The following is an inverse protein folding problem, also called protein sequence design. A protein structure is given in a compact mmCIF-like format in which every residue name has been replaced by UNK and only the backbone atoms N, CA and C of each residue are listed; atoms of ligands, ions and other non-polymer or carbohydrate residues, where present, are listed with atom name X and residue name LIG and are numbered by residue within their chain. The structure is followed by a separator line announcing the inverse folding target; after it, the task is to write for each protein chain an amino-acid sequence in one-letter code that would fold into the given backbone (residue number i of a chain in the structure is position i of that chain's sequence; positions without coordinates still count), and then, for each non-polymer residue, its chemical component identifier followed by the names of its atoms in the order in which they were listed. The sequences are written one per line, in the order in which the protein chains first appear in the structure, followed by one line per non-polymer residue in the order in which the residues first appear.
data_IF_073156098664
#
_entry.id   IF_073156098664
#
_cell.length_a   1.000
_cell.length_b   1.000
_cell.length_c   1.000
_cell.angle_alpha   90.00
_cell.angle_beta   90.00
_cell.angle_gamma   90.00
#
_symmetry.space_group_name_H-M   'P 1'
#
loop_
_entity.id
_entity.type
_entity.pdbx_description
1 polymer ?
#
# COMPACT_ATOMS: atom_id res chain seq x y z
N UNK A 1 0.03 -6.20 -3.69
CA UNK A 1 -1.26 -6.00 -3.99
C UNK A 1 -2.13 -5.03 -3.71
N UNK A 2 -2.28 -4.94 -2.20
CA UNK A 2 -3.15 -3.95 -1.25
C UNK A 2 -2.52 -2.00 -1.25
N UNK A 3 -1.20 -2.00 -1.69
CA UNK A 3 -0.53 -0.96 -1.71
C UNK A 3 -0.60 -0.84 -3.20
N UNK A 4 -0.70 -1.68 -4.17
CA UNK A 4 -1.22 -1.38 -5.87
C UNK A 4 -2.55 -1.06 -5.61
N UNK A 5 -3.75 -1.69 -5.47
CA UNK A 5 -4.47 -1.20 -5.32
C UNK A 5 -4.87 0.26 -5.17
N UNK A 6 -4.15 0.59 -3.55
CA UNK A 6 -4.18 2.32 -3.42
C UNK A 6 -3.94 3.06 -4.81
N UNK A 7 -2.80 2.94 -4.76
CA UNK A 7 -2.14 3.81 -5.73
C UNK A 7 -2.48 3.17 -7.42
N UNK A 8 -2.83 2.60 -8.12
CA UNK A 8 -3.63 1.75 -9.33
C UNK A 8 -4.44 2.94 -9.90
N UNK A 9 -5.48 3.85 -9.04
CA UNK A 9 -6.24 4.60 -9.37
C UNK A 9 -5.07 6.15 -9.91
N UNK A 10 -4.27 6.23 -9.26
CA UNK A 10 -3.73 7.23 -9.03
C UNK A 10 -2.89 7.83 -10.72
N UNK A 11 -2.50 6.64 -11.00
CA UNK A 11 -2.12 6.55 -12.39
C UNK A 11 -2.78 7.33 -13.25
N UNK A 12 -4.31 7.19 -13.48
CA UNK A 12 -4.92 8.43 -14.46
C UNK A 12 -5.11 9.83 -14.27
N UNK A 13 -4.34 10.16 -13.54
CA UNK A 13 -4.19 11.66 -13.09
C UNK A 13 -3.30 12.23 -13.69
N UNK A 14 -2.18 11.50 -14.61
CA UNK A 14 -1.03 12.14 -15.31
C UNK A 14 -0.40 13.00 -14.74
N UNK A 15 -0.66 13.04 -13.24
CA UNK A 15 0.69 13.85 -12.77
C UNK A 15 1.26 12.61 -12.05
N UNK A 16 2.80 13.31 -11.40
CA UNK A 16 4.09 12.55 -11.07
C UNK A 16 4.70 12.89 -9.49
N UNK A 17 4.12 12.32 -9.02
CA UNK A 17 3.99 12.23 -7.40
C UNK A 17 5.23 12.62 -6.99
N UNK A 18 5.54 13.08 -6.07
CA UNK A 18 6.79 13.74 -5.46
C UNK A 18 7.08 12.93 -4.63
N UNK A 19 6.35 12.62 -3.41
CA UNK A 19 6.74 11.01 -3.11
C UNK A 19 5.46 10.55 -2.49
N UNK A 20 6.11 8.82 -2.14
CA UNK A 20 4.87 7.78 -2.04
C UNK A 20 5.25 7.42 -0.29
N UNK A 21 4.40 7.66 0.42
CA UNK A 21 4.17 6.90 1.56
C UNK A 21 3.51 5.45 2.00
N UNK A 22 3.71 4.67 2.05
CA UNK A 22 2.91 3.76 1.97
C UNK A 22 3.54 2.73 3.44
N UNK A 23 2.42 2.43 4.56
CA UNK A 23 1.94 2.17 5.85
C UNK A 23 1.18 0.90 5.51
N UNK A 24 1.76 -0.21 6.02
CA UNK A 24 1.25 -1.52 5.57
C UNK A 24 0.84 -2.54 6.64
N UNK A 25 -0.32 -2.74 7.26
CA UNK A 25 -0.45 -3.53 8.84
C UNK A 25 -0.99 -4.88 8.40
N UNK A 26 -0.42 -5.42 8.18
CA UNK A 26 -0.73 -7.31 7.84
C UNK A 26 -0.76 -8.29 9.15
N UNK A 27 -1.65 -8.84 9.00
CA UNK A 27 -2.42 -9.98 9.77
C UNK A 27 -1.30 -11.56 9.68
N UNK A 28 -1.63 -12.16 10.32
CA UNK A 28 -0.58 -13.52 10.63
C UNK A 28 -0.62 -14.33 9.47
N UNK A 29 -1.99 -14.35 8.67
CA UNK A 29 -2.07 -15.73 7.80
C UNK A 29 -1.18 -15.24 6.33
N UNK A 30 -0.67 -13.97 6.36
CA UNK A 30 0.30 -13.44 5.20
C UNK A 30 2.07 -14.19 5.50
N UNK A 31 2.32 -14.81 6.33
CA UNK A 31 3.41 -14.92 6.68
C UNK A 31 3.15 -16.68 6.10
N UNK A 32 2.24 -17.41 5.73
CA UNK A 32 1.93 -18.81 4.97
C UNK A 32 2.26 -19.59 6.43
N UNK A 33 1.71 -21.36 5.54
CA UNK A 33 1.65 -22.03 6.22
C UNK A 33 2.89 -22.65 7.36
N UNK A 34 3.92 -22.55 6.50
CA UNK A 34 5.52 -22.98 7.24
C UNK A 34 5.34 -22.18 8.71
N UNK A 35 5.53 -22.85 9.87
CA UNK A 35 5.67 -22.56 11.44
C UNK A 35 7.40 -21.26 11.22
N UNK A 36 7.25 -20.21 12.10
CA UNK A 36 8.34 -19.34 12.10
C UNK A 36 8.11 -18.58 13.83
N UNK A 37 9.43 -18.63 13.99
CA UNK A 37 9.40 -18.13 15.60
C UNK A 37 8.90 -16.40 15.27
N UNK A 38 8.82 -15.96 14.69
CA UNK A 38 7.95 -14.72 14.00
C UNK A 38 6.55 -14.65 13.94
N UNK A 39 6.26 -15.67 13.81
CA UNK A 39 4.60 -15.92 13.72
C UNK A 39 4.20 -17.07 14.98
N UNK A 40 5.24 -17.47 15.64
CA UNK A 40 4.79 -17.94 16.91
C UNK A 40 3.57 -17.03 18.04
N UNK A 41 2.41 -17.81 18.29
CA UNK A 41 1.68 -16.77 18.76
C UNK A 41 2.04 -16.18 19.90
N UNK A 42 2.63 -16.53 21.17
CA UNK A 42 2.87 -16.24 22.22
C UNK A 42 3.74 -15.05 21.92
N UNK A 43 4.64 -14.68 21.11
CA UNK A 43 5.35 -13.70 20.28
C UNK A 43 4.33 -12.58 19.53
N UNK A 44 3.26 -13.09 18.67
CA UNK A 44 2.33 -12.40 17.87
C UNK A 44 1.44 -11.44 18.74
N UNK A 45 0.45 -12.52 19.59
CA UNK A 45 -0.57 -12.32 20.10
C UNK A 45 -0.19 -10.66 20.89
N UNK A 46 -1.09 -9.46 20.51
CA UNK A 46 -1.13 -7.92 20.97
C UNK A 46 0.50 -7.63 20.59
N UNK A 47 1.16 -7.91 19.89
CA UNK A 47 2.53 -7.24 19.31
C UNK A 47 2.16 -6.05 18.38
N UNK A 48 2.57 -5.06 18.26
CA UNK A 48 2.56 -3.99 17.39
C UNK A 48 3.55 -3.83 16.48
N UNK A 49 4.54 -4.04 15.49
CA UNK A 49 6.03 -3.91 15.34
C UNK A 49 6.32 -3.99 13.95
N UNK A 50 6.72 -2.89 13.36
CA UNK A 50 7.38 -2.79 11.59
C UNK A 50 8.48 -4.21 11.73
N UNK A 51 8.23 -4.44 10.29
CA UNK A 51 9.48 -5.66 10.17
C UNK A 51 10.28 -5.25 8.79
N UNK A 52 10.83 -5.29 8.48
CA UNK A 52 11.73 -5.15 7.03
C UNK A 52 11.23 -3.92 6.49
N UNK A 53 11.72 -2.45 7.59
CA UNK A 53 11.76 -1.54 7.22
C UNK A 53 12.31 -1.05 5.82
N UNK A 54 11.91 -0.38 4.94
CA UNK A 54 12.28 0.42 3.70
C UNK A 54 13.33 -0.78 3.03
N UNK A 55 13.32 -2.21 3.02
CA UNK A 55 13.90 -3.61 2.44
C UNK A 55 12.70 -4.47 2.01
N UNK A 56 11.54 -3.68 1.74
CA UNK A 56 11.19 -5.07 1.57
C UNK A 56 10.46 -5.39 0.12
N UNK A 57 10.66 -6.71 -0.12
CA UNK A 57 10.63 -7.72 -1.01
C UNK A 57 9.84 -6.65 -2.78
N UNK A 58 8.61 -6.57 -1.69
CA UNK A 58 7.54 -6.01 -2.65
C UNK A 58 7.53 -4.81 -3.45
N UNK A 59 8.31 -3.99 -2.60
CA UNK A 59 8.87 -2.66 -2.94
C UNK A 59 8.90 -2.62 -4.86
N UNK A 60 9.81 -3.08 -5.34
CA UNK A 60 10.25 -3.29 -6.85
C UNK A 60 8.68 -3.51 -7.40
N UNK A 61 7.71 -4.26 -6.95
CA UNK A 61 6.43 -4.98 -7.91
C UNK A 61 5.35 -3.78 -7.53
N UNK A 62 5.49 -2.76 -7.05
CA UNK A 62 4.71 -1.41 -6.55
C UNK A 62 5.36 -0.65 -7.35
N UNK A 63 6.68 -0.02 -8.12
CA UNK A 63 7.41 0.62 -8.90
C UNK A 63 6.90 0.09 -10.32
N UNK A 64 7.30 -1.22 -10.51
CA UNK A 64 6.61 -1.69 -11.79
C UNK A 64 5.24 -2.05 -11.89
N UNK A 65 4.65 -1.90 -11.56
CA UNK A 65 2.74 -1.61 -11.70
C UNK A 65 2.65 -0.90 -12.00
N UNK A 66 3.34 0.35 -11.40
CA UNK A 66 3.29 1.90 -11.49
C UNK A 66 3.57 2.22 -13.20
N UNK A 67 4.67 1.89 -13.53
CA UNK A 67 5.69 2.34 -14.51
C UNK A 67 4.82 1.41 -15.89
N UNK A 68 4.45 -0.07 -15.66
CA UNK A 68 3.79 -0.80 -16.58
C UNK A 68 2.67 0.34 -16.79
N UNK A 69 2.16 0.56 -16.21
CA UNK A 69 0.30 1.88 -16.16
C UNK A 69 0.55 2.80 -16.89
N UNK A 70 1.77 3.19 -17.24
CA UNK A 70 1.85 4.30 -17.74
C UNK A 70 2.40 5.87 -16.79
N UNK A 71 2.00 5.47 -15.43
CA UNK A 71 2.82 6.29 -14.33
C UNK A 71 4.35 6.62 -14.68
N UNK A 72 4.49 8.39 -14.33
CA UNK A 72 5.79 8.53 -14.43
C UNK A 72 6.98 7.38 -13.57
N UNK A 73 7.88 7.78 -13.51
CA UNK A 73 8.96 7.23 -12.60
C UNK A 73 8.98 7.34 -11.09
N UNK A 74 8.14 6.54 -10.54
CA UNK A 74 8.20 5.85 -8.82
C UNK A 74 9.25 5.85 -8.06
N UNK A 75 9.97 7.10 -8.16
CA UNK A 75 11.66 6.65 -7.50
C UNK A 75 11.74 6.94 -5.76
N UNK A 76 10.76 8.00 -5.31
CA UNK A 76 10.74 8.89 -3.97
C UNK A 76 9.69 7.73 -3.54
N UNK A 77 10.05 6.39 -3.00
CA UNK A 77 8.69 5.51 -1.99
C UNK A 77 9.44 5.82 -0.54
N UNK A 78 8.69 5.42 -0.06
CA UNK A 78 8.81 4.84 1.34
C UNK A 78 7.57 3.45 1.81
N UNK A 79 8.10 2.63 1.99
CA UNK A 79 7.64 1.64 2.56
C UNK A 79 7.53 1.05 3.82
N UNK A 80 6.51 0.88 4.86
CA UNK A 80 6.77 0.59 6.01
C UNK A 80 5.80 -0.85 5.98
N UNK A 81 5.98 -1.78 6.28
CA UNK A 81 5.44 -3.20 6.74
C UNK A 81 5.37 -3.06 8.10
N UNK A 82 4.25 -3.42 8.93
CA UNK A 82 3.98 -3.89 10.43
C UNK A 82 3.10 -4.35 10.33
N UNK A 83 3.72 -5.78 11.35
CA UNK A 83 2.34 -7.07 11.82
C UNK A 83 1.68 -6.48 12.90
N UNK A 84 0.59 -6.55 12.60
CA UNK A 84 -0.39 -6.03 13.29
C UNK A 84 -1.49 -7.40 14.13
N UNK A 85 -1.59 -7.40 15.65
CA UNK A 85 -2.40 -8.46 16.32
C UNK A 85 -3.66 -8.77 15.41
N UNK A 86 -3.78 -9.38 14.60
CA UNK A 86 -4.70 -9.50 13.55
C UNK A 86 -4.58 -10.95 12.61
N UNK A 87 -5.72 -11.72 12.59
CA UNK A 87 -4.96 -12.89 11.72
C UNK A 87 -4.99 -12.81 10.32
N UNK A 88 -6.02 -12.41 9.70
CA UNK A 88 -6.03 -11.88 8.57
C UNK A 88 -5.90 -10.23 8.17
N UNK A 89 -5.92 -10.20 6.74
CA UNK A 89 -6.23 -9.06 6.24
C UNK A 89 -5.12 -8.20 6.26
N UNK A 90 -4.99 -7.02 5.29
CA UNK A 90 -4.23 -6.40 4.93
C UNK A 90 -4.90 -4.37 4.89
N UNK A 91 -4.39 -3.85 6.43
CA UNK A 91 -4.75 -2.71 6.17
C UNK A 91 -3.69 -1.57 5.97
N UNK A 92 -4.19 -0.75 4.65
CA UNK A 92 -2.74 0.01 3.72
C UNK A 92 -2.97 1.53 3.94
N UNK A 93 -2.37 2.51 4.72
CA UNK A 93 -2.56 3.97 4.43
C UNK A 93 -1.70 4.23 3.44
N UNK A 94 -1.71 5.04 2.33
CA UNK A 94 -0.90 5.54 1.18
C UNK A 94 -1.11 7.17 1.37
N UNK A 95 0.16 7.60 1.50
CA UNK A 95 0.07 9.65 1.50
C UNK A 95 0.77 9.86 -0.14
N UNK A 96 0.41 10.32 -0.66
CA UNK A 96 0.89 10.45 -1.97
C UNK A 96 0.81 12.23 -1.77
N UNK A 97 2.17 12.68 -1.99
CA UNK A 97 2.45 13.78 -2.29
C UNK A 97 2.52 14.61 -3.69
N UNK A 98 2.01 15.20 -4.21
CA UNK A 98 2.16 16.34 -5.48
C UNK A 98 2.53 17.79 -5.49
N UNK A 99 3.30 17.99 -6.25
CA UNK A 99 3.67 19.83 -6.43
C UNK A 99 2.20 20.57 -6.21
N UNK A 100 1.51 19.79 -6.95
CA UNK A 100 0.03 20.36 -7.23
C UNK A 100 -0.70 19.58 -6.88
N UNK A 101 -1.80 19.23 -5.81
CA UNK A 101 -2.73 18.79 -5.25
C UNK A 101 -4.11 18.21 -6.33
N UNK A 102 -4.19 17.13 -6.74
CA UNK A 102 -5.49 17.08 -7.59
C UNK A 102 -6.39 17.09 -6.49
N UNK A 103 -7.83 17.78 -7.62
CA UNK A 103 -9.00 17.92 -6.84
C UNK A 103 -9.69 17.14 -6.16
N UNK A 104 -10.82 17.40 -5.79
CA UNK A 104 -11.75 15.74 -4.87
C UNK A 104 -12.19 15.14 -5.72
N UNK A 105 -12.82 16.10 -6.99
CA UNK A 105 -13.76 15.77 -7.85
C UNK A 105 -12.29 14.60 -9.09
N UNK A 106 -10.81 14.77 -8.98
CA UNK A 106 -10.25 14.19 -10.10
C UNK A 106 -10.42 12.84 -8.92
N UNK A 107 -9.72 13.50 -8.24
CA UNK A 107 -9.51 11.70 -7.05
C UNK A 107 -11.16 10.79 -7.27
N UNK A 108 -11.48 10.84 -7.13
CA UNK A 108 -12.95 10.64 -6.69
C UNK A 108 -13.36 9.82 -8.15
N UNK A 109 -13.23 10.76 -9.28
CA UNK A 109 -13.15 9.93 -10.70
C UNK A 109 -12.16 8.66 -11.05
N UNK A 110 -10.99 9.21 -10.94
CA UNK A 110 -9.98 7.91 -10.73
C UNK A 110 -10.33 6.77 -10.36
N UNK A 111 -10.79 6.88 -8.83
CA UNK A 111 -10.54 6.03 -7.86
C UNK A 111 -12.28 5.16 -8.16
N UNK A 112 -13.66 6.04 -9.22
CA UNK A 112 -14.28 5.38 -9.68
C UNK A 112 -14.30 4.85 -11.19
N UNK A 113 -13.34 4.97 -12.09
CA UNK A 113 -13.15 3.67 -12.80
C UNK A 113 -12.53 2.72 -12.67
N UNK A 114 -11.61 2.42 -12.01
CA UNK A 114 -10.96 1.80 -11.21
C UNK A 114 -12.03 0.75 -10.18
N UNK A 115 -12.85 1.06 -9.90
CA UNK A 115 -13.74 0.55 -8.38
C UNK A 115 -14.86 1.37 -8.18
N UNK A 116 -15.48 0.99 -9.52
CA UNK A 116 -17.14 1.54 -9.28
C UNK A 116 -17.81 1.21 -8.14
N UNK A 117 -17.98 0.02 -7.27
CA UNK A 117 -18.91 -0.36 -6.52
C UNK A 117 -18.25 0.12 -5.14
N UNK A 118 -16.74 0.32 -4.73
CA UNK A 118 -16.27 0.82 -3.83
C UNK A 118 -17.01 2.00 -2.95
N UNK A 119 -17.51 1.96 -1.57
CA UNK A 119 -17.60 3.15 -1.23
C UNK A 119 -16.42 3.63 -0.50
N UNK A 120 -16.51 4.81 -1.45
CA UNK A 120 -15.47 6.17 -1.03
C UNK A 120 -15.23 6.81 0.33
N UNK A 121 -16.67 6.99 0.60
CA UNK A 121 -16.77 7.54 1.93
C UNK A 121 -17.90 6.92 2.70
N UNK A 122 -18.09 7.09 3.96
CA UNK A 122 -19.08 6.70 4.48
C UNK A 122 -19.65 8.04 4.86
#
# INVERSE_FOLDING_TARGET
TAAQLALLPLVDLEKEPLFVAIDAKTGSSGAGIQPRLTTHHPLRANDFRAYKPLEHQHLPEIEQMWNQRGGSSLTNISFVSQMAPLVRGIFVSTHVFFSEPPSEDQLEKCFRRHMPNLPLYD
#
